data_IF_400045560012
#
_entry.id   IF_400045560012
#
_cell.length_a   1.000
_cell.length_b   1.000
_cell.length_c   1.000
_cell.angle_alpha   90.00
_cell.angle_beta   90.00
_cell.angle_gamma   90.00
#
_symmetry.space_group_name_H-M   'P 1'
#
loop_
_entity.id
_entity.type
_entity.pdbx_description
1 polymer ?
#
# COMPACT_ATOMS: atom_id res chain seq x y z
N UNK A 1 -27.91 -50.70 22.63
CA UNK A 1 -27.88 -49.49 23.03
C UNK A 1 -25.99 -49.42 23.26
N UNK A 2 -26.01 -48.18 22.72
CA UNK A 2 -24.18 -48.09 22.26
C UNK A 2 -24.27 -46.97 23.40
N UNK A 3 -23.29 -46.70 24.22
CA UNK A 3 -23.22 -45.87 25.47
C UNK A 3 -22.73 -44.79 24.36
N UNK A 4 -23.83 -43.74 24.66
CA UNK A 4 -23.58 -42.41 25.19
C UNK A 4 -22.15 -41.52 25.42
N UNK A 5 -20.78 -41.88 25.36
CA UNK A 5 -19.91 -41.35 25.80
C UNK A 5 -20.63 -39.76 26.37
N UNK A 6 -20.52 -39.18 27.59
CA UNK A 6 -20.88 -37.86 28.31
C UNK A 6 -19.34 -37.35 27.77
N UNK A 7 -19.40 -36.42 26.96
CA UNK A 7 -18.53 -35.92 25.77
C UNK A 7 -18.70 -34.32 27.58
N UNK A 8 -17.39 -34.28 27.93
CA UNK A 8 -17.59 -32.96 29.47
C UNK A 8 -17.64 -31.67 27.87
N UNK A 9 -18.75 -30.94 28.59
CA UNK A 9 -18.79 -29.21 28.32
C UNK A 9 -17.88 -28.64 27.82
N UNK A 10 -17.63 -27.83 26.37
CA UNK A 10 -16.32 -27.28 26.59
C UNK A 10 -16.86 -25.88 26.55
N UNK A 11 -16.36 -24.92 27.83
CA UNK A 11 -16.85 -24.20 27.95
C UNK A 11 -16.04 -22.72 27.49
N UNK A 12 -16.54 -21.72 26.79
CA UNK A 12 -15.94 -20.91 26.60
C UNK A 12 -15.76 -19.76 26.48
N UNK A 13 -14.84 -18.33 26.72
CA UNK A 13 -15.39 -16.95 27.13
C UNK A 13 -15.71 -16.23 25.74
N UNK A 14 -16.68 -15.96 25.51
CA UNK A 14 -17.11 -15.42 24.04
C UNK A 14 -17.11 -13.92 24.22
N UNK A 15 -16.02 -12.89 23.64
CA UNK A 15 -16.10 -11.44 23.85
C UNK A 15 -16.72 -10.95 22.72
N UNK A 16 -17.74 -10.03 22.93
CA UNK A 16 -18.61 -9.38 21.80
C UNK A 16 -17.73 -8.17 21.79
N UNK A 17 -17.53 -7.20 22.55
CA UNK A 17 -17.51 -5.95 22.72
C UNK A 17 -16.45 -5.76 23.80
N UNK A 18 -15.75 -4.54 23.72
CA UNK A 18 -14.96 -4.16 24.92
C UNK A 18 -15.21 -4.13 26.31
N UNK A 19 -16.36 -4.14 26.21
CA UNK A 19 -17.23 -4.13 27.75
C UNK A 19 -17.98 -5.41 28.22
N UNK A 20 -18.33 -6.30 26.81
CA UNK A 20 -19.33 -8.06 26.90
C UNK A 20 -18.64 -8.59 26.93
N UNK A 21 -18.38 -9.59 27.78
CA UNK A 21 -18.45 -10.96 27.45
C UNK A 21 -18.87 -11.89 27.98
N UNK A 22 -19.51 -13.11 27.66
CA UNK A 22 -20.47 -13.93 28.00
C UNK A 22 -19.67 -15.31 27.70
N UNK A 23 -20.04 -15.98 29.23
CA UNK A 23 -19.87 -17.60 29.02
C UNK A 23 -20.70 -18.64 28.31
N UNK A 24 -20.06 -19.12 27.71
CA UNK A 24 -20.54 -20.13 26.60
C UNK A 24 -20.49 -21.53 27.01
N UNK A 25 -20.86 -22.61 27.00
CA UNK A 25 -21.08 -24.18 26.89
C UNK A 25 -21.08 -24.81 25.76
N UNK A 26 -20.43 -25.90 24.79
CA UNK A 26 -20.94 -26.46 23.68
C UNK A 26 -21.09 -27.71 24.77
N UNK A 27 -22.35 -28.16 24.60
CA UNK A 27 -22.90 -29.44 25.19
C UNK A 27 -22.64 -30.44 24.06
N UNK A 28 -22.46 -30.64 23.27
CA UNK A 28 -22.22 -31.64 21.99
C UNK A 28 -20.70 -31.42 22.02
N UNK A 29 -19.49 -30.98 22.36
CA UNK A 29 -18.56 -30.78 21.77
C UNK A 29 -18.22 -30.01 20.87
N UNK A 30 -16.95 -29.94 20.79
CA UNK A 30 -16.21 -28.71 19.69
C UNK A 30 -17.18 -28.84 18.37
N UNK A 31 -17.39 -28.43 17.47
CA UNK A 31 -18.19 -28.40 16.14
C UNK A 31 -16.66 -28.73 15.16
N UNK A 32 -17.08 -29.71 14.16
CA UNK A 32 -15.83 -30.29 13.37
C UNK A 32 -15.82 -28.83 12.02
N UNK A 33 -16.60 -28.28 12.19
CA UNK A 33 -16.43 -26.76 11.05
C UNK A 33 -16.19 -25.74 11.56
N UNK A 34 -15.42 -24.39 11.54
CA UNK A 34 -15.56 -23.20 11.84
C UNK A 34 -16.80 -22.28 11.84
N UNK A 35 -17.44 -23.32 10.66
CA UNK A 35 -18.71 -22.69 10.18
C UNK A 35 -20.05 -22.71 11.04
N UNK A 36 -19.79 -23.83 11.45
CA UNK A 36 -20.93 -24.64 12.65
C UNK A 36 -20.82 -24.05 13.65
N UNK A 37 -19.55 -23.42 14.23
CA UNK A 37 -18.80 -22.93 15.53
C UNK A 37 -19.52 -21.53 15.24
N UNK A 38 -19.12 -20.82 14.64
CA UNK A 38 -20.39 -19.39 14.11
C UNK A 38 -21.67 -19.39 14.50
N UNK A 39 -22.18 -20.35 13.62
CA UNK A 39 -23.88 -20.61 13.86
C UNK A 39 -23.89 -20.58 15.34
N UNK A 40 -23.65 -21.95 15.90
CA UNK A 40 -23.65 -21.75 17.30
C UNK A 40 -23.40 -20.33 18.15
N UNK A 41 -22.12 -20.15 17.65
CA UNK A 41 -21.99 -18.68 18.46
C UNK A 41 -22.85 -17.61 18.14
N UNK A 42 -23.68 -17.33 17.34
CA UNK A 42 -24.60 -16.75 16.05
C UNK A 42 -26.13 -17.01 17.50
N UNK A 43 -26.13 -17.82 17.34
CA UNK A 43 -27.23 -18.25 17.99
C UNK A 43 -27.80 -18.64 20.18
N UNK A 44 -26.42 -18.54 20.10
CA UNK A 44 -25.97 -18.01 21.21
C UNK A 44 -26.09 -16.83 21.68
N UNK A 45 -25.40 -16.23 21.30
CA UNK A 45 -25.37 -14.57 21.51
C UNK A 45 -26.60 -13.46 20.69
N UNK A 46 -27.36 -14.35 20.31
CA UNK A 46 -28.31 -13.65 19.35
C UNK A 46 -27.60 -12.64 18.27
N UNK A 47 -26.75 -13.16 17.60
CA UNK A 47 -26.00 -12.51 16.65
C UNK A 47 -26.75 -12.40 15.50
N UNK A 48 -27.72 -11.28 14.46
CA UNK A 48 -27.94 -11.49 13.09
C UNK A 48 -27.43 -10.76 12.12
N UNK A 49 -25.82 -10.69 12.03
CA UNK A 49 -24.95 -10.17 11.51
C UNK A 49 -23.95 -11.14 10.65
N UNK A 50 -22.97 -10.65 9.52
CA UNK A 50 -21.64 -11.45 9.18
C UNK A 50 -20.71 -11.36 10.52
N UNK A 51 -20.08 -12.65 11.14
CA UNK A 51 -19.32 -12.20 12.09
C UNK A 51 -18.37 -13.31 11.66
N UNK A 52 -16.65 -12.83 12.13
CA UNK A 52 -15.96 -13.74 12.01
C UNK A 52 -15.25 -13.89 13.41
N UNK A 53 -15.13 -15.19 13.93
CA UNK A 53 -14.09 -15.99 15.33
C UNK A 53 -12.37 -15.77 15.12
N UNK A 54 -12.17 -15.33 15.93
CA UNK A 54 -10.36 -14.70 16.48
C UNK A 54 -10.55 -15.65 17.90
N UNK A 55 -9.30 -16.04 18.28
CA UNK A 55 -9.22 -17.04 19.39
C UNK A 55 -7.49 -16.45 20.02
N UNK A 56 -7.94 -16.45 21.25
CA UNK A 56 -6.42 -16.24 22.07
C UNK A 56 -5.73 -17.24 22.33
N UNK A 57 -4.44 -16.43 21.24
CA UNK A 57 -3.22 -17.66 20.67
C UNK A 57 -1.86 -17.23 21.93
N UNK A 58 -1.98 -18.43 22.54
CA UNK A 58 -0.99 -18.38 23.53
C UNK A 58 0.50 -18.33 23.25
N UNK A 59 0.93 -18.82 22.14
CA UNK A 59 2.11 -18.92 21.51
C UNK A 59 3.28 -17.54 21.22
N UNK A 60 1.47 -16.84 20.32
CA UNK A 60 1.99 -15.30 19.98
C UNK A 60 2.00 -14.14 20.85
N UNK A 61 1.91 -14.45 22.33
CA UNK A 61 2.09 -13.76 23.05
C UNK A 61 0.55 -13.32 23.69
N UNK A 62 -0.42 -14.19 23.62
CA UNK A 62 -1.85 -13.58 24.22
C UNK A 62 -2.71 -12.63 23.28
N UNK A 63 -2.38 -12.54 21.50
CA UNK A 63 -2.56 -12.04 20.62
C UNK A 63 -4.01 -12.51 20.00
N UNK A 64 -4.96 -11.97 19.69
CA UNK A 64 -6.16 -12.50 19.07
C UNK A 64 -5.76 -13.03 17.53
N UNK A 65 -5.67 -14.22 17.40
CA UNK A 65 -5.60 -14.66 15.58
C UNK A 65 -7.41 -15.30 15.13
N UNK A 66 -7.24 -15.13 13.99
CA UNK A 66 -8.11 -15.48 13.16
C UNK A 66 -8.33 -16.81 12.79
N UNK A 67 -9.42 -17.65 13.72
CA UNK A 67 -9.70 -18.97 13.75
C UNK A 67 -10.43 -19.29 12.31
N UNK A 68 -9.25 -20.39 11.58
CA UNK A 68 -9.00 -21.54 11.14
C UNK A 68 -9.34 -22.70 10.78
N UNK A 69 -9.32 -23.49 11.96
CA UNK A 69 -10.05 -24.56 12.14
C UNK A 69 -10.09 -24.53 14.07
N UNK A 70 -11.38 -25.54 14.14
CA UNK A 70 -12.01 -25.55 15.63
C UNK A 70 -11.20 -26.52 16.19
N UNK A 71 -9.83 -27.16 16.09
CA UNK A 71 -9.10 -27.81 16.90
C UNK A 71 -8.18 -26.85 17.54
N UNK A 72 -8.45 -25.90 17.53
CA UNK A 72 -7.54 -24.72 18.09
C UNK A 72 -8.39 -24.29 19.83
N UNK A 73 -9.45 -24.71 19.71
CA UNK A 73 -10.60 -24.60 20.51
C UNK A 73 -10.76 -25.50 21.26
N UNK A 74 -9.98 -25.51 22.58
CA UNK A 74 -10.25 -25.90 23.93
C UNK A 74 -11.05 -25.55 25.03
N UNK A 75 -11.33 -26.23 26.43
CA UNK A 75 -11.78 -25.85 27.54
C UNK A 75 -11.53 -24.33 28.12
N UNK A 76 -11.88 -23.33 27.95
CA UNK A 76 -11.67 -22.47 28.63
C UNK A 76 -11.10 -21.39 27.74
N UNK A 77 -11.29 -21.48 26.59
CA UNK A 77 -10.50 -21.03 25.17
C UNK A 77 -11.12 -19.86 25.53
N UNK A 78 -10.87 -18.37 24.94
CA UNK A 78 -11.59 -17.16 25.25
C UNK A 78 -11.18 -16.91 23.29
N UNK A 79 -12.63 -16.35 22.83
CA UNK A 79 -13.25 -16.17 21.27
C UNK A 79 -13.36 -14.59 21.54
N UNK A 80 -12.69 -14.24 20.64
CA UNK A 80 -13.52 -12.50 20.82
C UNK A 80 -14.03 -12.69 18.74
N UNK A 81 -15.62 -12.44 19.37
CA UNK A 81 -16.28 -11.89 17.33
C UNK A 81 -16.00 -10.73 17.03
N UNK A 82 -15.89 -10.56 15.75
CA UNK A 82 -15.44 -9.30 15.19
C UNK A 82 -16.53 -9.63 14.47
N UNK A 83 -17.66 -8.26 14.33
CA UNK A 83 -18.85 -7.98 13.03
C UNK A 83 -18.26 -8.01 11.98
N UNK A 84 -18.54 -8.46 11.23
CA UNK A 84 -18.40 -8.25 9.61
C UNK A 84 -19.47 -7.12 8.71
N UNK A 85 -19.29 -5.55 8.56
CA UNK A 85 -19.86 -5.06 7.64
C UNK A 85 -19.78 -6.02 6.35
N UNK A 86 -20.86 -6.48 5.27
CA UNK A 86 -20.91 -6.75 4.33
C UNK A 86 -20.77 -5.75 3.10
N UNK A 87 -20.47 -4.28 3.83
CA UNK A 87 -20.33 -3.32 2.82
C UNK A 87 -19.06 -3.06 3.37
N UNK A 88 -18.04 -3.42 4.93
CA UNK A 88 -16.31 -2.52 4.99
C UNK A 88 -15.99 -3.65 4.39
N UNK A 89 -15.98 -3.78 3.05
CA UNK A 89 -14.40 -4.11 2.07
C UNK A 89 -13.48 -2.53 2.06
N UNK A 90 -13.86 -1.62 2.81
CA UNK A 90 -13.41 -0.90 2.69
C UNK A 90 -11.95 -0.30 3.29
N UNK A 91 -11.58 -0.54 1.67
CA UNK A 91 -9.61 0.02 1.60
C UNK A 91 -9.77 1.19 2.07
N UNK A 92 -9.33 1.81 3.85
CA UNK A 92 -8.98 2.97 4.14
C UNK A 92 -7.74 3.80 3.25
N UNK A 93 -8.41 4.87 2.12
CA UNK A 93 -7.53 5.40 1.81
C UNK A 93 -7.83 6.98 2.67
N UNK A 94 -6.97 7.53 3.31
CA UNK A 94 -6.42 8.87 3.66
C UNK A 94 -7.08 9.65 2.87
N UNK A 95 -7.97 10.69 3.02
CA UNK A 95 -7.80 11.75 1.91
C UNK A 95 -6.90 12.18 2.68
N UNK A 96 -5.99 12.96 1.75
CA UNK A 96 -5.03 14.27 1.48
C UNK A 96 -5.87 15.22 1.27
N UNK A 97 -6.41 16.32 2.58
CA UNK A 97 -6.76 17.47 2.57
C UNK A 97 -5.69 18.31 1.41
N UNK A 98 -6.57 18.84 0.18
CA UNK A 98 -5.80 20.22 -0.51
C UNK A 98 -5.89 21.38 0.26
N UNK A 99 -4.50 22.17 0.87
CA UNK A 99 -4.61 23.12 0.94
C UNK A 99 -3.72 23.62 0.84
N UNK A 100 -2.68 24.07 0.48
CA UNK A 100 -1.99 25.49 0.13
C UNK A 100 -0.20 25.10 0.71
N UNK A 101 0.42 24.68 -0.17
CA UNK A 101 2.19 24.82 0.38
C UNK A 101 2.70 24.17 -1.45
N UNK A 102 3.16 25.22 -1.79
CA UNK A 102 3.98 25.30 -3.32
C UNK A 102 4.68 24.11 -2.95
N UNK A 103 4.90 23.09 -3.83
CA UNK A 103 6.62 22.45 -3.87
C UNK A 103 6.84 22.43 -5.73
N UNK A 104 7.49 23.26 -6.06
CA UNK A 104 8.22 23.62 -7.38
C UNK A 104 8.66 21.47 -7.94
N UNK A 105 8.54 21.38 -8.82
CA UNK A 105 9.26 20.32 -9.27
C UNK A 105 10.28 20.41 -10.10
N UNK A 106 11.62 20.65 -9.16
CA UNK A 106 12.53 20.82 -9.72
C UNK A 106 13.45 19.47 -10.26
N UNK A 107 13.18 18.93 -11.67
CA UNK A 107 14.02 18.22 -12.31
C UNK A 107 14.89 18.66 -12.81
N UNK A 108 16.23 18.69 -12.12
CA UNK A 108 17.73 19.06 -12.29
C UNK A 108 18.09 17.48 -13.08
N UNK A 109 18.16 18.06 -14.59
CA UNK A 109 19.32 17.31 -15.37
C UNK A 109 20.58 17.43 -14.88
N UNK A 110 21.59 16.53 -14.56
CA UNK A 110 22.69 16.66 -14.87
C UNK A 110 23.15 15.40 -15.59
N UNK A 111 23.85 15.84 -16.71
CA UNK A 111 24.82 15.19 -17.56
C UNK A 111 26.16 15.13 -16.88
N UNK A 112 26.86 14.04 -16.37
CA UNK A 112 28.06 14.06 -16.37
C UNK A 112 28.69 12.95 -17.21
N UNK A 113 29.48 13.02 -18.32
CA UNK A 113 30.02 12.37 -19.26
C UNK A 113 31.54 12.10 -19.01
N UNK A 114 31.84 10.23 -18.38
CA UNK A 114 33.02 9.54 -18.78
C UNK A 114 33.07 8.34 -18.36
N UNK A 115 33.91 7.27 -19.00
CA UNK A 115 33.45 6.24 -19.27
C UNK A 115 33.97 4.75 -18.54
N UNK A 116 32.86 4.03 -17.89
CA UNK A 116 33.57 2.94 -17.13
C UNK A 116 32.39 1.22 -17.52
N UNK A 117 32.68 0.61 -18.22
CA UNK A 117 32.20 -0.50 -18.58
C UNK A 117 31.71 -1.13 -17.43
N UNK A 118 29.82 -1.41 -17.81
CA UNK A 118 29.49 -2.92 -17.74
C UNK A 118 28.18 -2.65 -17.83
N UNK A 119 27.85 -4.11 -19.12
CA UNK A 119 26.62 -4.30 -19.12
C UNK A 119 25.09 -3.85 -19.14
N UNK A 120 24.82 -3.65 -20.20
CA UNK A 120 23.36 -3.68 -20.67
C UNK A 120 22.48 -4.53 -19.60
N UNK A 121 21.69 -4.25 -19.28
CA UNK A 121 20.84 -4.73 -18.81
C UNK A 121 19.79 -5.64 -19.43
N UNK A 122 20.24 -6.06 -20.31
CA UNK A 122 19.22 -6.88 -21.62
C UNK A 122 17.87 -7.75 -20.51
N UNK A 123 17.08 -7.25 -21.11
CA UNK A 123 15.68 -7.96 -20.57
C UNK A 123 15.81 -9.21 -20.88
N UNK A 124 16.11 -10.70 -20.51
CA UNK A 124 16.43 -11.68 -20.92
C UNK A 124 15.01 -11.74 -21.54
N UNK A 125 14.34 -11.74 -22.69
CA UNK A 125 13.54 -11.97 -23.76
C UNK A 125 13.54 -14.09 -23.28
N UNK A 126 12.30 -14.23 -23.00
CA UNK A 126 12.22 -16.11 -22.84
C UNK A 126 11.50 -15.78 -23.98
N UNK A 127 12.47 -16.24 -25.31
CA UNK A 127 11.99 -16.99 -26.05
C UNK A 127 11.43 -18.40 -25.94
N UNK A 128 10.13 -18.45 -25.82
CA UNK A 128 8.92 -19.58 -25.76
C UNK A 128 9.39 -20.46 -24.26
N UNK A 129 8.03 -19.97 -23.32
CA UNK A 129 7.75 -20.87 -22.24
C UNK A 129 6.62 -21.41 -22.83
N UNK A 130 5.99 -22.18 -22.87
CA UNK A 130 4.77 -22.70 -23.07
C UNK A 130 3.73 -22.45 -22.23
N UNK A 131 3.95 -20.97 -21.65
CA UNK A 131 2.35 -20.61 -21.31
C UNK A 131 1.86 -20.06 -22.00
N UNK A 132 0.74 -20.96 -22.77
CA UNK A 132 -0.55 -20.46 -23.95
C UNK A 132 -1.64 -19.69 -23.72
N UNK A 133 -1.27 -18.71 -22.80
CA UNK A 133 -2.35 -17.75 -22.47
C UNK A 133 -2.01 -16.58 -23.36
N UNK A 134 -1.29 -16.42 -23.88
CA UNK A 134 -0.90 -15.42 -24.86
C UNK A 134 -0.60 -15.42 -26.27
N UNK A 135 -1.43 -15.79 -27.02
CA UNK A 135 -1.12 -16.13 -28.96
C UNK A 135 -1.94 -14.88 -29.41
N UNK A 136 -2.63 -14.11 -28.82
CA UNK A 136 -3.05 -12.73 -29.42
C UNK A 136 -1.81 -11.62 -29.87
N UNK A 137 -1.68 -11.19 -30.76
CA UNK A 137 -0.96 -10.48 -31.46
C UNK A 137 -1.66 -9.02 -30.57
N UNK A 138 -1.09 -7.54 -30.68
CA UNK A 138 -1.28 -6.52 -30.42
C UNK A 138 -2.58 -5.74 -31.46
N UNK A 139 -3.67 -5.65 -31.12
CA UNK A 139 -4.77 -5.17 -32.23
C UNK A 139 -3.84 -3.95 -32.75
N UNK A 140 -4.50 -3.85 -33.96
CA UNK A 140 -4.30 -2.31 -34.84
C UNK A 140 -5.21 -1.40 -34.06
N UNK A 141 -5.96 -1.32 -33.65
CA UNK A 141 -7.36 -0.79 -32.86
C UNK A 141 -7.50 -1.58 -31.59
N UNK A 142 -7.51 -1.04 -30.48
CA UNK A 142 -7.72 -1.63 -29.09
C UNK A 142 -9.07 -1.97 -28.82
N UNK A 143 -9.47 -3.20 -28.53
CA UNK A 143 -11.15 -3.28 -28.59
C UNK A 143 -11.07 -3.32 -26.78
N UNK A 144 -12.22 -2.26 -26.70
CA UNK A 144 -13.00 -1.87 -25.82
C UNK A 144 -13.60 -2.97 -24.55
N UNK A 145 -13.02 -3.46 -23.46
CA UNK A 145 -14.53 -4.60 -23.37
C UNK A 145 -15.26 -3.63 -22.53
N UNK A 146 -16.75 -4.79 -22.69
CA UNK A 146 -17.47 -4.61 -21.85
C UNK A 146 -17.06 -4.31 -20.45
N UNK A 147 -17.98 -3.43 -19.77
CA UNK A 147 -17.81 -2.82 -17.87
C UNK A 147 -18.94 -3.78 -17.70
N UNK A 148 -18.98 -3.17 -16.19
CA UNK A 148 -20.02 -3.46 -15.65
C UNK A 148 -21.44 -2.57 -16.01
N UNK A 149 -22.75 -3.08 -15.53
CA UNK A 149 -23.89 -2.75 -15.77
C UNK A 149 -24.22 -1.34 -15.57
N UNK A 150 -23.35 -0.88 -14.52
CA UNK A 150 -23.76 0.01 -14.02
C UNK A 150 -23.02 1.27 -14.25
N UNK A 151 -21.71 0.62 -14.75
CA UNK A 151 -20.42 1.60 -15.62
C UNK A 151 -20.86 1.86 -16.95
N UNK A 152 -21.78 1.15 -17.54
CA UNK A 152 -22.16 0.99 -19.21
C UNK A 152 -23.13 2.02 -19.06
N UNK A 153 -24.30 1.69 -18.05
CA UNK A 153 -25.34 2.48 -18.28
C UNK A 153 -24.73 4.39 -17.34
N UNK A 154 -23.72 4.33 -16.98
CA UNK A 154 -23.37 5.98 -16.72
C UNK A 154 -22.76 6.12 -17.43
N UNK A 155 -22.18 5.63 -18.93
CA UNK A 155 -21.05 6.08 -19.67
C UNK A 155 -21.55 6.66 -20.74
N UNK A 156 -23.36 5.87 -21.23
CA UNK A 156 -23.85 5.54 -22.27
C UNK A 156 -25.04 6.90 -21.75
N UNK A 157 -25.47 7.34 -20.76
CA UNK A 157 -25.82 8.81 -20.46
C UNK A 157 -24.73 9.90 -20.37
N UNK A 158 -23.48 9.47 -20.21
CA UNK A 158 -22.38 10.53 -20.38
C UNK A 158 -22.10 11.01 -21.71
N UNK A 159 -22.35 10.23 -22.64
CA UNK A 159 -21.85 10.34 -23.73
C UNK A 159 -23.07 10.59 -24.84
N UNK A 160 -24.25 10.66 -24.31
CA UNK A 160 -25.76 10.96 -24.54
C UNK A 160 -25.51 12.61 -24.17
N UNK A 161 -24.80 13.36 -23.12
CA UNK A 161 -24.87 14.96 -22.31
C UNK A 161 -23.48 15.46 -23.04
N UNK A 162 -22.67 14.72 -23.70
CA UNK A 162 -21.50 15.11 -23.93
C UNK A 162 -21.85 15.53 -25.57
N UNK A 163 -22.29 14.58 -26.34
CA UNK A 163 -23.20 14.81 -27.91
C UNK A 163 -24.18 16.20 -27.35
N UNK A 164 -24.88 16.34 -26.85
CA UNK A 164 -25.70 17.46 -26.48
C UNK A 164 -24.81 18.80 -26.00
N UNK A 165 -23.77 18.64 -25.49
CA UNK A 165 -23.65 20.12 -24.32
C UNK A 165 -22.06 19.88 -24.33
N UNK A 166 -21.34 18.90 -25.08
CA UNK A 166 -19.72 18.69 -25.09
C UNK A 166 -19.19 18.78 -23.15
N UNK A 167 -20.89 18.28 -22.61
CA UNK A 167 -20.10 18.28 -21.41
C UNK A 167 -19.59 16.77 -21.14
N UNK A 168 -18.25 16.82 -20.14
CA UNK A 168 -17.62 15.78 -19.56
C UNK A 168 -18.18 15.34 -18.05
N UNK A 169 -17.89 13.73 -18.23
CA UNK A 169 -18.25 12.98 -17.16
C UNK A 169 -16.83 12.81 -16.72
N UNK A 170 -17.08 12.69 -15.32
CA UNK A 170 -15.85 13.29 -14.41
C UNK A 170 -16.52 11.43 -13.33
N UNK A 171 -15.38 10.61 -13.46
CA UNK A 171 -15.87 8.94 -13.19
C UNK A 171 -15.52 9.00 -11.71
N UNK A 172 -16.75 8.82 -11.13
CA UNK A 172 -16.67 8.52 -9.41
C UNK A 172 -15.49 7.46 -9.46
N UNK A 173 -15.15 7.44 -8.53
CA UNK A 173 -14.47 6.01 -7.48
C UNK A 173 -14.15 4.15 -7.90
N UNK A 174 -16.03 4.19 -7.87
CA UNK A 174 -16.46 3.21 -8.14
C UNK A 174 -16.30 2.43 -9.66
N UNK A 175 -16.61 3.62 -10.37
CA UNK A 175 -16.71 3.48 -12.08
C UNK A 175 -15.50 3.54 -12.68
N UNK A 176 -14.70 4.38 -12.06
CA UNK A 176 -13.09 3.97 -12.49
C UNK A 176 -12.08 3.36 -12.22
N UNK A 177 -12.66 2.31 -11.07
CA UNK A 177 -11.63 1.32 -10.61
C UNK A 177 -12.23 0.04 -11.44
N UNK A 178 -13.44 0.18 -11.89
CA UNK A 178 -14.46 -0.95 -12.95
C UNK A 178 -13.92 -1.09 -14.77
N UNK A 179 -13.57 0.31 -14.95
CA UNK A 179 -13.37 0.52 -16.34
C UNK A 179 -11.57 0.12 -16.17
N UNK A 180 -10.78 0.75 -15.50
CA UNK A 180 -9.24 0.39 -15.35
C UNK A 180 -8.86 -1.03 -14.99
N UNK A 181 -9.74 -1.99 -14.33
CA UNK A 181 -9.96 -3.24 -13.90
C UNK A 181 -9.96 -4.31 -15.45
N UNK A 182 -11.43 -3.46 -15.62
CA UNK A 182 -11.61 -4.56 -17.25
C UNK A 182 -10.35 -3.98 -18.18
N UNK A 183 -9.71 -2.88 -18.40
CA UNK A 183 -8.91 -2.89 -19.16
C UNK A 183 -7.59 -3.51 -18.82
N UNK A 184 -6.91 -3.47 -17.88
CA UNK A 184 -6.06 -4.05 -17.44
C UNK A 184 -5.82 -5.43 -17.89
N UNK A 185 -7.43 -6.10 -17.30
CA UNK A 185 -7.35 -7.58 -17.89
C UNK A 185 -7.16 -7.87 -19.15
N UNK A 186 -8.13 -7.19 -20.38
CA UNK A 186 -7.81 -6.59 -21.82
C UNK A 186 -6.53 -7.24 -21.94
N UNK A 187 -5.76 -5.69 -21.61
CA UNK A 187 -4.47 -5.45 -21.89
C UNK A 187 -3.45 -7.07 -21.46
N UNK A 188 -3.97 -7.33 -20.61
CA UNK A 188 -2.78 -8.26 -20.36
C UNK A 188 -3.00 -9.70 -20.86
N UNK A 189 -4.67 -9.50 -21.75
CA UNK A 189 -4.55 -10.93 -22.68
C UNK A 189 -3.35 -10.84 -24.14
N UNK A 190 -3.20 -9.29 -24.20
CA UNK A 190 -2.05 -9.59 -25.21
C UNK A 190 -0.84 -9.33 -24.86
N UNK A 191 -0.46 -8.42 -23.43
CA UNK A 191 1.09 -8.25 -23.01
C UNK A 191 1.20 -7.94 -21.92
N UNK A 192 2.27 -8.89 -20.96
CA UNK A 192 2.34 -8.99 -19.67
C UNK A 192 3.50 -7.71 -19.55
N UNK A 193 3.76 -7.07 -20.56
CA UNK A 193 4.39 -5.93 -20.33
C UNK A 193 3.94 -5.02 -21.64
N UNK A 194 2.95 -4.08 -21.13
CA UNK A 194 2.11 -3.05 -22.18
C UNK A 194 3.72 -1.94 -22.14
N UNK A 195 4.41 -1.31 -23.69
CA UNK A 195 4.95 -0.74 -23.76
C UNK A 195 4.24 0.80 -23.60
N UNK A 196 4.78 1.67 -23.32
CA UNK A 196 4.35 3.00 -23.75
C UNK A 196 2.91 3.66 -24.80
N UNK A 197 3.89 3.03 -25.94
CA UNK A 197 2.89 3.35 -27.33
C UNK A 197 1.38 2.11 -26.71
N UNK A 198 1.46 1.61 -26.63
CA UNK A 198 0.52 0.38 -26.27
C UNK A 198 -0.71 0.93 -24.73
N UNK A 199 -0.21 1.65 -23.94
CA UNK A 199 -0.49 2.42 -22.64
C UNK A 199 -1.42 3.47 -23.65
N UNK A 200 -0.97 4.56 -24.63
CA UNK A 200 -1.13 5.43 -25.54
C UNK A 200 -2.76 5.06 -26.52
N UNK A 201 -2.24 3.77 -26.92
CA UNK A 201 -3.90 3.53 -27.85
C UNK A 201 -4.83 2.92 -27.21
N UNK A 202 -4.83 2.57 -25.98
CA UNK A 202 -6.14 2.57 -25.22
C UNK A 202 -6.75 3.44 -24.70
N UNK A 203 -5.87 4.61 -24.00
CA UNK A 203 -6.44 5.30 -23.66
C UNK A 203 -7.15 5.71 -24.95
N UNK A 204 -6.50 6.24 -26.48
CA UNK A 204 -7.16 6.89 -27.38
C UNK A 204 -8.29 6.14 -27.63
N UNK A 205 -8.22 4.62 -27.89
CA UNK A 205 -9.50 4.23 -27.96
C UNK A 205 -10.57 4.25 -26.99
N UNK A 206 -10.23 4.02 -25.40
CA UNK A 206 -11.28 4.68 -24.68
C UNK A 206 -12.06 5.65 -24.74
N UNK A 207 -11.34 6.68 -25.32
CA UNK A 207 -11.76 8.05 -25.50
C UNK A 207 -12.53 8.12 -26.86
N UNK A 208 -12.48 7.93 -27.64
CA UNK A 208 -12.92 7.59 -28.90
C UNK A 208 -14.02 6.82 -28.69
N UNK A 209 -14.11 5.59 -28.29
CA UNK A 209 -15.76 5.19 -27.95
C UNK A 209 -16.70 5.66 -27.21
N UNK A 210 -16.02 6.32 -25.64
CA UNK A 210 -16.32 6.92 -24.82
C UNK A 210 -15.93 8.69 -24.80
N UNK A 211 -16.38 9.59 -25.64
CA UNK A 211 -16.04 11.00 -25.81
C UNK A 211 -16.32 11.40 -24.50
N UNK A 212 -17.16 11.19 -23.62
CA UNK A 212 -17.75 12.06 -22.25
C UNK A 212 -16.26 11.81 -21.64
N UNK A 213 -15.70 10.61 -21.72
CA UNK A 213 -14.12 10.69 -20.67
C UNK A 213 -12.96 11.28 -21.01
N UNK A 214 -12.89 12.39 -22.02
CA UNK A 214 -11.93 13.24 -22.46
C UNK A 214 -11.68 14.05 -21.55
N UNK A 215 -10.25 14.42 -21.11
CA UNK A 215 -9.81 15.20 -19.92
C UNK A 215 -9.50 16.51 -21.04
N UNK A 216 -9.81 17.61 -20.25
CA UNK A 216 -9.07 19.16 -20.71
C UNK A 216 -7.74 19.22 -20.48
N UNK A 217 -6.71 19.74 -21.45
CA UNK A 217 -5.37 20.37 -21.06
C UNK A 217 -4.79 19.11 -21.45
N UNK A 218 -5.22 18.45 -22.07
CA UNK A 218 -3.82 17.10 -22.47
C UNK A 218 -4.06 17.21 -23.99
N UNK A 219 -2.48 17.52 -24.11
CA UNK A 219 -2.40 17.10 -26.07
C UNK A 219 -3.20 16.31 -26.96
N UNK A 220 -3.58 15.36 -26.24
CA UNK A 220 -4.49 14.29 -26.86
C UNK A 220 -5.80 13.74 -25.86
N UNK A 221 -5.82 14.62 -25.22
CA UNK A 221 -7.64 14.45 -24.08
C UNK A 221 -7.36 12.75 -23.76
N UNK A 222 -6.43 12.19 -23.82
CA UNK A 222 -6.05 10.48 -23.13
C UNK A 222 -5.29 10.60 -22.08
N UNK A 223 -4.10 11.40 -22.17
CA UNK A 223 -2.81 11.35 -21.21
C UNK A 223 -3.23 10.87 -19.89
N UNK A 224 -4.01 11.12 -19.12
CA UNK A 224 -4.23 11.15 -17.98
C UNK A 224 -5.07 9.43 -17.29
N UNK A 225 -5.77 8.88 -18.71
CA UNK A 225 -5.87 7.47 -18.77
C UNK A 225 -4.44 7.28 -18.75
N UNK A 226 -3.73 7.29 -20.00
CA UNK A 226 -2.89 6.43 -20.19
C UNK A 226 -1.83 6.57 -19.10
N UNK A 227 -1.54 7.48 -17.88
CA UNK A 227 -1.02 7.66 -16.46
C UNK A 227 -1.66 6.60 -15.58
N UNK A 228 -2.98 6.45 -15.43
CA UNK A 228 -3.54 5.80 -14.80
C UNK A 228 -3.93 4.14 -14.87
N UNK A 229 -3.52 3.95 -16.35
CA UNK A 229 -3.60 2.73 -16.84
C UNK A 229 -2.03 2.11 -16.71
N UNK A 230 -0.91 3.06 -16.61
CA UNK A 230 0.25 2.27 -16.51
C UNK A 230 0.18 1.99 -14.88
N UNK A 231 -0.47 2.62 -13.70
CA UNK A 231 -0.17 2.65 -12.36
C UNK A 231 -1.43 1.39 -12.33
N UNK A 232 -2.62 1.65 -13.03
CA UNK A 232 -3.22 0.06 -13.04
C UNK A 232 -2.55 -1.33 -13.07
N UNK A 233 -1.98 -0.87 -13.99
CA UNK A 233 -1.16 -2.40 -14.86
C UNK A 233 -0.28 -2.74 -14.11
N UNK A 234 0.87 -2.10 -13.50
CA UNK A 234 2.08 -2.37 -12.33
C UNK A 234 1.15 -2.97 -11.19
N UNK A 235 0.20 -2.19 -11.20
CA UNK A 235 -0.57 -2.85 -9.77
C UNK A 235 -1.28 -4.27 -10.01
N UNK A 236 -1.86 -4.54 -11.24
CA UNK A 236 -2.34 -5.93 -11.78
C UNK A 236 -0.89 -6.98 -11.81
N UNK A 237 0.03 -6.24 -12.27
CA UNK A 237 1.07 -7.32 -12.72
C UNK A 237 1.22 -8.19 -11.13
N UNK A 238 1.44 -7.03 -10.18
CA UNK A 238 1.82 -7.21 -8.71
C UNK A 238 1.12 -8.23 -8.08
N UNK A 239 -0.05 -8.46 -8.15
CA UNK A 239 -1.24 -8.86 -8.08
C UNK A 239 -1.34 -10.21 -8.81
N UNK A 240 -1.26 -10.32 -10.20
CA UNK A 240 -1.11 -11.24 -10.65
C UNK A 240 0.23 -12.63 -10.00
N UNK A 241 1.38 -11.52 -9.88
CA UNK A 241 2.93 -12.42 -9.11
C UNK A 241 2.18 -13.44 -7.74
N UNK A 242 1.34 -11.92 -6.80
CA UNK A 242 1.16 -12.96 -5.47
C UNK A 242 0.29 -14.05 -5.52
N UNK A 243 -0.10 -14.13 -6.73
CA UNK A 243 -1.27 -15.29 -6.60
C UNK A 243 -0.61 -16.71 -7.41
N UNK A 244 0.68 -16.81 -8.05
CA UNK A 244 1.03 -17.65 -9.03
C UNK A 244 0.87 -17.74 -9.92
N UNK A 245 0.18 -17.23 -10.75
CA UNK A 245 -0.75 -17.16 -12.12
C UNK A 245 -0.30 -17.56 -13.27
N UNK A 246 1.60 -16.93 -13.25
CA UNK A 246 1.96 -17.07 -14.70
C UNK A 246 3.55 -16.84 -14.50
N UNK A 247 4.40 -17.78 -14.65
CA UNK A 247 5.72 -18.14 -14.42
C UNK A 247 7.01 -16.96 -14.82
N UNK A 248 6.54 -16.34 -16.38
CA UNK A 248 7.11 -15.15 -16.60
C UNK A 248 7.46 -14.12 -15.68
N UNK A 249 6.05 -13.99 -15.05
CA UNK A 249 5.93 -12.42 -14.17
C UNK A 249 7.25 -12.56 -12.87
N UNK A 250 7.13 -13.96 -12.83
CA UNK A 250 7.90 -14.40 -11.61
C UNK A 250 9.22 -14.38 -11.75
N UNK A 251 9.66 -14.48 -12.84
CA UNK A 251 11.36 -14.45 -13.59
C UNK A 251 11.86 -12.95 -13.72
N UNK A 252 11.51 -11.80 -13.14
CA UNK A 252 11.50 -10.76 -13.04
C UNK A 252 11.49 -10.31 -11.54
N UNK A 253 10.73 -11.52 -10.65
CA UNK A 253 10.87 -11.01 -8.92
C UNK A 253 12.44 -11.41 -8.28
N UNK A 254 12.79 -10.34 -7.71
CA UNK A 254 14.16 -10.38 -7.17
C UNK A 254 14.42 -11.92 -6.13
N UNK A 255 12.78 -12.71 -5.94
CA UNK A 255 12.50 -13.35 -5.00
C UNK A 255 12.83 -14.56 -5.34
N UNK A 256 12.72 -14.57 -7.15
CA UNK A 256 13.07 -15.88 -7.66
C UNK A 256 15.06 -15.75 -8.54
N UNK A 257 15.16 -15.27 -8.68
CA UNK A 257 16.36 -14.95 -8.84
C UNK A 257 17.70 -15.83 -7.85
N UNK A 258 18.39 -17.10 -8.50
CA UNK A 258 18.92 -17.87 -8.06
C UNK A 258 20.19 -17.27 -6.93
N UNK A 259 20.61 -17.76 -6.14
CA UNK A 259 21.73 -17.07 -5.51
C UNK A 259 22.66 -16.72 -5.79
N UNK A 260 23.87 -17.46 -7.21
CA UNK A 260 24.60 -16.77 -7.65
C UNK A 260 24.46 -15.40 -8.90
N UNK A 261 23.29 -15.20 -9.30
CA UNK A 261 23.02 -14.20 -9.87
C UNK A 261 22.21 -12.79 -8.86
N UNK A 262 23.25 -13.34 -7.54
CA UNK A 262 22.64 -12.13 -6.70
C UNK A 262 22.75 -10.34 -7.01
N UNK A 263 22.28 -9.60 -7.35
CA UNK A 263 22.01 -7.80 -7.61
C UNK A 263 22.08 -7.31 -6.48
N UNK A 264 23.44 -6.47 -6.10
CA UNK A 264 23.18 -5.71 -4.94
C UNK A 264 22.34 -5.47 -4.34
N UNK A 265 20.63 -4.98 -4.80
CA UNK A 265 20.17 -5.00 -4.05
C UNK A 265 19.09 -6.05 -3.16
N UNK A 266 19.98 -7.60 -3.84
CA UNK A 266 18.75 -8.11 -3.01
C UNK A 266 19.62 -8.80 -1.25
N UNK A 267 18.63 -8.05 -0.52
CA UNK A 267 18.60 -7.72 1.10
C UNK A 267 18.24 -6.46 1.33
N UNK A 268 18.36 -5.66 0.47
CA UNK A 268 18.01 -4.06 1.35
C UNK A 268 16.37 -4.73 1.53
N UNK A 269 15.95 -3.86 2.34
CA UNK A 269 14.73 -3.95 2.83
C UNK A 269 13.71 -2.50 1.75
N UNK A 270 13.19 -2.34 1.34
CA UNK A 270 12.70 -1.24 0.78
C UNK A 270 12.40 -0.03 1.82
N UNK A 271 12.98 1.38 1.32
CA UNK A 271 12.90 2.20 2.41
C UNK A 271 11.33 2.69 2.64
N UNK A 272 11.19 2.06 3.71
CA UNK A 272 9.41 2.73 4.50
C UNK A 272 9.56 4.07 3.80
N UNK A 273 7.86 4.53 3.60
CA UNK A 273 7.77 6.43 3.57
C UNK A 273 8.04 7.13 4.03
N UNK A 274 8.81 6.40 5.58
CA UNK A 274 9.45 7.57 6.60
C UNK A 274 10.89 7.43 6.44
N UNK A 275 11.17 6.83 5.63
CA UNK A 275 12.78 6.44 5.88
C UNK A 275 13.58 7.25 4.78
N UNK A 276 13.02 7.58 4.13
CA UNK A 276 13.16 9.06 3.24
C UNK A 276 13.91 10.39 4.05
N UNK A 277 13.45 10.22 5.63
CA UNK A 277 13.99 11.27 5.88
C UNK A 277 14.40 11.10 6.90
N UNK A 278 15.60 9.47 7.14
CA UNK A 278 16.17 9.14 7.76
C UNK A 278 17.17 9.77 8.24
N UNK A 279 17.72 10.12 7.28
CA UNK A 279 19.42 10.71 7.06
C UNK A 279 19.40 12.02 5.92
N UNK A 280 18.83 13.02 6.46
CA UNK A 280 19.11 14.23 5.29
C UNK A 280 20.53 14.52 5.12
N UNK A 281 20.61 15.53 3.85
CA UNK A 281 22.10 15.58 3.71
C UNK A 281 22.16 16.79 4.43
N UNK A 282 23.11 17.12 4.84
CA UNK A 282 23.75 18.79 5.03
C UNK A 282 23.02 19.84 3.85
N UNK A 283 22.84 20.98 4.27
CA UNK A 283 22.09 22.53 3.46
C UNK A 283 23.27 22.09 2.28
N UNK A 284 23.03 22.65 1.22
CA UNK A 284 23.71 23.03 -0.37
C UNK A 284 24.62 24.16 0.11
N UNK A 285 26.35 24.04 0.02
CA UNK A 285 27.34 24.63 0.48
C UNK A 285 27.72 24.00 1.72
N UNK A 286 26.93 23.84 3.06
CA UNK A 286 27.44 23.33 4.07
C UNK A 286 28.09 22.62 4.52
N UNK A 287 29.56 22.92 4.81
CA UNK A 287 30.72 21.69 5.81
C UNK A 287 30.24 20.99 6.76
N UNK A 288 30.74 20.03 7.40
CA UNK A 288 30.49 19.48 8.65
C UNK A 288 31.02 20.60 9.90
N UNK A 289 32.37 21.29 9.45
CA UNK A 289 33.29 22.32 10.35
C UNK A 289 32.15 23.60 10.50
N UNK A 290 31.45 24.02 9.03
CA UNK A 290 30.47 25.44 9.17
C UNK A 290 29.19 24.74 10.19
N UNK A 291 28.53 23.55 10.30
CA UNK A 291 27.88 23.13 11.11
C UNK A 291 27.93 23.03 12.25
N UNK A 292 29.19 22.93 12.95
CA UNK A 292 29.56 22.67 14.04
C UNK A 292 29.87 24.31 14.75
N UNK A 293 30.21 25.30 13.96
CA UNK A 293 30.35 26.76 14.24
C UNK A 293 28.48 26.86 14.40
N UNK A 294 28.02 26.79 13.89
CA UNK A 294 26.30 26.71 13.96
C UNK A 294 25.96 25.98 15.13
N UNK A 295 26.48 25.35 15.55
CA UNK A 295 25.77 24.02 16.70
C UNK A 295 26.44 25.17 18.16
N UNK A 296 27.80 25.80 17.88
CA UNK A 296 28.50 26.34 19.35
C UNK A 296 27.47 27.82 18.99
N UNK A 297 27.26 28.14 17.88
CA UNK A 297 26.27 29.64 17.82
C UNK A 297 24.13 29.40 18.24
N UNK A 298 24.25 27.91 17.86
CA UNK A 298 22.69 27.41 19.11
C UNK A 298 23.10 27.48 20.26
N UNK A 299 24.61 27.24 21.39
CA UNK A 299 24.65 27.03 22.48
C UNK A 299 24.92 28.62 23.37
N UNK A 300 24.84 29.38 22.53
CA UNK A 300 25.15 30.67 22.63
C UNK A 300 23.62 31.48 22.78
N UNK A 301 22.96 30.87 22.11
CA UNK A 301 21.58 31.67 21.73
C UNK A 301 20.89 31.08 22.85
N UNK A 302 21.24 30.11 23.56
CA UNK A 302 20.32 29.28 24.65
C UNK A 302 20.85 30.30 25.65
N UNK A 303 21.61 30.68 25.94
CA UNK A 303 21.96 31.30 27.13
C UNK A 303 21.13 32.56 27.19
N UNK A 304 20.74 33.29 25.83
CA UNK A 304 20.40 34.66 26.04
C UNK A 304 18.74 34.77 26.32
N UNK A 305 18.09 36.00 26.74
CA UNK A 305 16.74 35.95 27.24
C UNK A 305 16.22 36.35 25.85
N UNK A 306 15.11 35.65 25.83
CA UNK A 306 14.12 35.69 24.98
C UNK A 306 14.59 35.45 23.57
N UNK A 307 15.56 34.60 23.07
CA UNK A 307 15.72 34.46 21.78
C UNK A 307 15.37 33.04 21.12
N UNK A 308 13.67 32.60 21.52
CA UNK A 308 13.03 31.41 21.02
C UNK A 308 13.16 31.61 19.61
N UNK A 309 13.27 32.31 19.22
CA UNK A 309 12.76 32.50 17.21
C UNK A 309 14.33 32.33 16.62
N UNK A 310 15.41 32.29 17.20
CA UNK A 310 16.68 32.42 16.89
C UNK A 310 17.43 31.19 17.02
N UNK A 311 16.65 30.31 18.46
CA UNK A 311 17.37 28.97 18.75
C UNK A 311 16.50 27.50 17.38
N UNK A 312 15.47 28.27 17.62
CA UNK A 312 14.38 27.59 16.38
C UNK A 312 15.03 27.60 14.71
N UNK A 313 15.24 28.99 14.59
CA UNK A 313 16.07 28.33 13.03
C UNK A 313 17.13 27.95 12.78
N UNK A 314 17.60 27.92 14.40
CA UNK A 314 18.98 27.06 13.99
C UNK A 314 18.89 25.50 14.58
N UNK A 315 17.97 25.44 15.24
CA UNK A 315 17.53 23.59 15.49
C UNK A 315 17.31 23.34 13.93
N UNK A 316 16.04 24.17 13.10
CA UNK A 316 16.26 23.55 11.82
C UNK A 316 17.17 23.74 10.67
N UNK A 317 18.31 24.92 11.10
CA UNK A 317 19.60 25.09 10.21
C UNK A 317 20.16 23.41 10.77
N UNK A 318 20.67 22.98 11.64
CA UNK A 318 21.35 21.85 12.38
C UNK A 318 20.81 20.96 12.42
N UNK A 319 19.29 20.58 11.77
CA UNK A 319 18.49 19.61 11.61
C UNK A 319 19.47 18.03 11.58
N UNK A 320 20.12 18.70 10.03
CA UNK A 320 21.19 17.51 9.01
C UNK A 320 22.17 17.18 9.82
N UNK A 321 23.06 17.84 10.21
CA UNK A 321 23.97 17.20 11.09
C UNK A 321 23.80 16.58 12.15
N UNK A 322 22.50 16.91 12.87
CA UNK A 322 22.51 16.72 13.98
C UNK A 322 21.79 15.22 13.99
N UNK A 323 21.07 15.29 12.99
CA UNK A 323 20.30 13.45 13.14
C UNK A 323 21.65 12.85 12.89
N UNK A 324 22.53 13.12 11.33
CA UNK A 324 24.05 12.22 11.28
C UNK A 324 24.54 12.14 12.11
N UNK A 325 24.78 12.81 13.57
CA UNK A 325 25.46 12.77 14.42
C UNK A 325 24.76 11.50 15.12
N UNK A 326 23.76 11.79 15.51
CA UNK A 326 22.62 10.75 16.14
C UNK A 326 23.18 9.30 15.89
N UNK A 327 22.77 9.14 14.35
CA UNK A 327 22.55 7.90 14.12
C UNK A 327 23.87 7.07 13.92
N UNK A 328 25.08 8.18 13.40
CA UNK A 328 26.50 7.56 13.16
C UNK A 328 27.06 7.35 14.16
N UNK A 329 26.93 7.98 15.69
CA UNK A 329 27.88 8.10 16.96
C UNK A 329 26.81 6.93 17.46
N UNK A 330 25.21 6.85 17.89
CA UNK A 330 24.75 6.12 18.67
C UNK A 330 25.15 6.39 19.97
N UNK A 331 25.17 8.18 20.06
CA UNK A 331 25.32 8.62 21.90
C UNK A 331 24.53 8.20 22.71
N UNK A 332 24.89 8.37 24.01
CA UNK A 332 24.19 8.17 24.94
C UNK A 332 22.80 9.32 25.31
N UNK A 333 21.81 9.38 25.95
CA UNK A 333 21.23 10.56 26.08
C UNK A 333 21.49 11.11 26.70
N UNK A 334 22.61 11.07 27.77
CA UNK A 334 23.38 12.32 28.43
C UNK A 334 24.31 12.94 27.06
N UNK A 335 24.48 11.49 26.95
CA UNK A 335 26.05 12.81 25.66
C UNK A 335 25.49 13.88 24.69
N UNK A 336 23.86 13.27 24.29
CA UNK A 336 22.56 14.15 23.70
C UNK A 336 22.44 15.62 24.54
N UNK A 337 22.13 15.42 25.65
CA UNK A 337 21.78 16.35 26.02
C UNK A 337 23.12 17.39 26.60
N UNK A 338 23.80 16.95 26.77
CA UNK A 338 25.25 17.99 27.09
C UNK A 338 25.73 18.67 25.43
N UNK A 339 25.47 17.41 24.26
CA UNK A 339 25.62 18.07 22.75
C UNK A 339 25.08 19.45 22.38
N UNK A 340 23.33 18.76 22.09
CA UNK A 340 21.67 19.46 21.67
C UNK A 340 20.84 19.80 22.97
N UNK A 341 21.29 20.29 24.25
CA UNK A 341 20.39 20.82 24.88
C UNK A 341 18.96 21.65 24.60
N UNK A 342 19.11 22.39 23.15
CA UNK A 342 17.75 22.81 22.78
C UNK A 342 16.72 21.44 22.36
N UNK A 343 17.47 20.33 22.41
CA UNK A 343 16.56 19.31 21.89
C UNK A 343 15.34 19.08 23.03
N UNK A 344 15.89 19.15 23.86
CA UNK A 344 15.17 18.72 25.71
C UNK A 344 14.12 20.19 25.83
N UNK A 345 13.81 21.26 25.49
CA UNK A 345 13.04 22.41 25.53
C UNK A 345 11.82 21.52 24.62
N UNK A 346 10.66 22.41 25.41
CA UNK A 346 9.20 21.97 25.17
C UNK A 346 8.82 22.01 23.76
N UNK A 347 9.05 22.99 23.40
CA UNK A 347 8.84 23.52 21.76
C UNK A 347 9.60 22.09 20.46
N UNK A 348 10.89 21.76 20.99
CA UNK A 348 11.18 21.21 20.16
C UNK A 348 11.06 19.74 20.59
N UNK A 349 10.50 19.10 21.53
CA UNK A 349 9.70 17.67 22.03
C UNK A 349 8.25 17.98 21.51
N UNK A 350 8.32 17.26 19.89
CA UNK A 350 6.93 16.84 19.27
C UNK A 350 5.75 16.07 20.02
#
# INVERSE_FOLDING_TARGET
MSNMADIAPVRLLVILNNDNSVRMELHNGVPDSVDELIEEVKRFCGLGRYVRLQYKDTDFGNIFVNMTSTAVVKDLSVIKVVELDPDSATVVLYPVDDTGGSLLSDTLDNEDNSPGSAHSDDTVLCSNSPDTLRTQQWPKVFPIPLFSFDTESQLKRGNAEYMKSQSRLMPGSKMLSDILERLAEKMYMYKAYPTDADFSDVAEALTKTHPCLREPGSFNESYGWKQRLKVKMANYRTLLKARGTTAELTVNSLKSKSLEEAYPAKGLKRPRRAEVNHFPTLPSGETPESMEKERISLLTELQKRNNRQSVKEKMVKTFGYRRQEIVHKMPSIEDVMERWPALFQMEEVC
#
